data_IF_602115259792
#
_entry.id   IF_602115259792
#
_cell.length_a   1.000
_cell.length_b   1.000
_cell.length_c   1.000
_cell.angle_alpha   90.00
_cell.angle_beta   90.00
_cell.angle_gamma   90.00
#
_symmetry.space_group_name_H-M   'P 1'
#
loop_
_entity.id
_entity.type
_entity.pdbx_description
1 polymer ?
#
# COMPACT_ATOMS: atom_id res chain seq x y z
N UNK A 1 10.60 18.12 -15.64
CA UNK A 1 9.89 16.91 -15.91
C UNK A 1 9.89 16.61 -14.31
N UNK A 2 8.53 16.87 -13.91
CA UNK A 2 8.26 16.93 -12.64
C UNK A 2 8.48 15.04 -12.13
N UNK A 3 9.48 14.70 -11.11
CA UNK A 3 10.13 13.46 -10.06
C UNK A 3 9.04 13.79 -9.18
N UNK A 4 7.50 13.34 -9.86
CA UNK A 4 6.54 13.11 -8.66
C UNK A 4 6.63 12.14 -8.04
N UNK A 5 7.81 11.52 -7.18
CA UNK A 5 7.43 10.52 -6.17
C UNK A 5 7.24 10.44 -4.80
N UNK A 6 5.85 10.45 -4.35
CA UNK A 6 5.35 10.03 -3.32
C UNK A 6 5.24 9.05 -2.48
N UNK A 7 4.89 9.08 -0.98
CA UNK A 7 5.69 8.06 -0.32
C UNK A 7 4.49 8.40 0.83
N UNK A 8 3.18 7.20 0.59
CA UNK A 8 2.06 6.82 1.40
C UNK A 8 2.01 5.85 2.44
N UNK A 9 1.25 6.63 3.61
CA UNK A 9 1.63 5.50 4.67
C UNK A 9 0.13 4.94 4.74
N UNK A 10 -0.28 4.20 5.14
CA UNK A 10 -1.89 3.41 5.48
C UNK A 10 -1.89 2.60 6.28
N UNK A 11 -3.16 2.56 7.11
CA UNK A 11 -3.04 1.76 8.38
C UNK A 11 -4.06 0.20 7.51
N UNK A 12 -3.43 -0.70 8.21
CA UNK A 12 -4.34 -2.26 7.39
C UNK A 12 -4.43 -2.90 8.37
N UNK A 13 -5.28 -4.09 7.97
CA UNK A 13 -5.08 -5.33 8.52
C UNK A 13 -4.75 -6.47 7.89
N UNK A 14 -3.60 -6.02 7.28
CA UNK A 14 -2.67 -7.16 6.50
C UNK A 14 -1.93 -7.27 7.95
N UNK A 15 -2.13 -8.77 8.52
CA UNK A 15 -1.56 -9.37 9.84
C UNK A 15 -0.70 -10.87 9.87
N UNK A 16 -0.35 -11.00 8.76
CA UNK A 16 -0.11 -12.29 8.71
C UNK A 16 0.66 -12.68 7.30
N UNK A 17 1.40 -13.90 6.87
CA UNK A 17 2.63 -13.66 6.01
C UNK A 17 1.31 -14.09 4.77
N UNK A 18 0.75 -15.44 4.66
CA UNK A 18 -0.76 -15.00 3.68
C UNK A 18 -1.17 -14.41 3.38
N UNK A 19 -1.60 -13.53 4.19
CA UNK A 19 -2.00 -11.70 4.44
C UNK A 19 -1.35 -11.40 3.15
N UNK A 20 -0.39 -11.13 3.39
CA UNK A 20 0.89 -9.69 2.39
C UNK A 20 0.91 -10.79 0.89
N UNK A 21 0.91 -11.92 1.30
CA UNK A 21 1.80 -13.40 -0.53
C UNK A 21 0.08 -12.77 -1.18
N UNK A 22 -1.26 -12.40 -0.43
CA UNK A 22 -2.57 -11.86 -1.03
C UNK A 22 -2.40 -10.95 -1.70
N UNK A 23 -1.76 -9.56 -1.02
CA UNK A 23 -2.12 -8.35 -1.32
C UNK A 23 -0.71 -8.05 -2.53
N UNK A 24 0.56 -9.19 -2.16
CA UNK A 24 1.59 -8.62 -3.24
C UNK A 24 1.15 -8.52 -4.43
N UNK A 25 0.30 -9.63 -5.53
CA UNK A 25 0.40 -9.20 -7.18
C UNK A 25 -0.23 -7.97 -7.13
N UNK A 26 -1.00 -7.47 -6.13
CA UNK A 26 -1.76 -6.30 -6.61
C UNK A 26 -1.46 -4.71 -6.87
N UNK A 27 -0.35 -4.64 -5.77
CA UNK A 27 0.62 -3.88 -5.25
C UNK A 27 1.81 -3.64 -6.70
N UNK A 28 1.90 -5.33 -7.17
CA UNK A 28 3.33 -5.23 -8.25
C UNK A 28 2.67 -5.02 -9.62
N UNK A 29 2.20 -5.43 -10.03
CA UNK A 29 1.13 -5.38 -11.02
C UNK A 29 0.83 -3.61 -11.31
N UNK A 30 0.69 -2.45 -10.13
CA UNK A 30 0.01 -1.72 -10.91
C UNK A 30 1.32 -0.82 -10.92
N UNK A 31 1.16 -0.24 -12.40
CA UNK A 31 2.33 0.63 -12.89
C UNK A 31 1.84 2.00 -11.66
N UNK A 32 3.36 2.62 -11.44
CA UNK A 32 3.24 3.68 -10.62
C UNK A 32 3.97 3.52 -9.21
N UNK A 33 3.48 2.09 -8.90
CA UNK A 33 4.39 1.75 -7.33
C UNK A 33 5.48 1.40 -7.96
N UNK A 34 6.71 1.69 -7.10
CA UNK A 34 8.14 1.46 -7.19
C UNK A 34 8.60 0.43 -6.23
N UNK A 35 7.84 0.74 -4.85
CA UNK A 35 8.12 -0.30 -3.39
C UNK A 35 6.87 0.18 -2.44
N UNK A 36 7.16 -1.11 -2.32
CA UNK A 36 5.58 -1.02 -0.90
C UNK A 36 6.32 -2.05 -0.17
N UNK A 37 5.96 -1.91 1.56
CA UNK A 37 6.27 -2.62 2.47
C UNK A 37 4.94 -2.61 3.52
N UNK A 38 4.92 -4.02 4.36
CA UNK A 38 3.81 -3.85 5.29
C UNK A 38 4.68 -4.14 6.13
N UNK A 39 4.24 -3.42 7.53
CA UNK A 39 5.34 -3.70 8.85
C UNK A 39 3.76 -4.72 9.56
N UNK A 40 3.67 -5.29 9.50
CA UNK A 40 2.98 -6.35 10.46
C UNK A 40 3.31 -6.39 11.83
N UNK A 41 4.55 -6.24 12.34
CA UNK A 41 4.85 -5.56 13.99
C UNK A 41 4.08 -4.27 14.53
N UNK A 42 4.52 -3.42 13.45
CA UNK A 42 3.14 -2.07 14.18
C UNK A 42 1.85 -2.67 14.24
N UNK A 43 1.17 -2.00 15.68
CA UNK A 43 -0.15 -1.97 16.11
C UNK A 43 -1.23 -1.52 15.10
N UNK A 44 -0.46 -0.95 13.82
CA UNK A 44 -1.33 -0.33 13.06
C UNK A 44 -1.36 -0.81 11.47
N UNK A 45 -0.62 -1.98 11.31
CA UNK A 45 -0.01 -2.74 10.70
C UNK A 45 0.34 -1.83 9.35
N UNK A 46 1.48 -1.08 9.19
CA UNK A 46 1.61 -0.35 8.48
C UNK A 46 1.72 -0.69 6.86
N UNK A 47 0.83 0.08 5.83
CA UNK A 47 1.57 -0.10 4.59
C UNK A 47 2.36 0.91 3.95
N UNK A 48 3.49 0.76 3.84
CA UNK A 48 3.80 2.07 3.28
C UNK A 48 4.48 1.91 1.78
N UNK A 49 3.86 2.84 0.82
CA UNK A 49 4.08 2.69 -0.97
C UNK A 49 4.66 3.80 -1.25
N UNK A 50 6.22 3.64 -2.06
CA UNK A 50 6.51 4.65 -2.81
C UNK A 50 5.83 4.95 -3.96
N UNK A 51 5.17 5.87 -4.76
CA UNK A 51 4.57 5.91 -5.58
C UNK A 51 5.27 6.81 -6.76
N UNK A 52 5.16 6.79 -7.88
CA UNK A 52 5.38 7.61 -9.29
C UNK A 52 4.57 7.84 -10.05
N UNK A 53 3.30 8.96 -9.85
CA UNK A 53 2.56 9.74 -10.72
C UNK A 53 0.88 8.58 -10.11
N UNK A 54 1.02 7.90 -9.25
CA UNK A 54 -0.12 7.60 -9.17
C UNK A 54 -0.99 7.90 -7.40
N UNK A 55 -2.35 8.33 -7.28
CA UNK A 55 -2.25 9.00 -5.83
C UNK A 55 -2.90 7.38 -4.93
N UNK A 56 -2.97 8.45 -3.67
CA UNK A 56 -3.18 7.43 -2.81
C UNK A 56 -4.56 6.87 -2.66
N UNK A 57 -5.59 7.60 -3.72
CA UNK A 57 -6.76 6.44 -3.39
C UNK A 57 -6.82 5.83 -4.60
N UNK A 58 -5.79 5.81 -5.22
CA UNK A 58 -5.67 4.71 -6.47
C UNK A 58 -5.04 3.19 -5.76
N UNK A 59 -4.39 3.70 -4.58
CA UNK A 59 -3.36 2.85 -4.07
C UNK A 59 -4.29 1.96 -2.80
N UNK A 60 -5.28 3.14 -2.10
CA UNK A 60 -6.45 2.28 -1.69
C UNK A 60 -7.33 1.40 -1.71
N UNK A 61 -7.77 1.91 -3.30
CA UNK A 61 -8.92 0.68 -4.16
C UNK A 61 -7.84 -0.71 -4.25
N UNK A 62 -7.37 -0.48 -5.02
CA UNK A 62 -6.05 -2.01 -5.11
C UNK A 62 -5.92 -2.53 -3.87
N UNK A 63 -5.94 -2.12 -3.05
CA UNK A 63 -5.64 -2.99 -1.55
C UNK A 63 -7.41 -3.19 -1.18
N UNK A 64 -8.21 -2.33 -1.23
CA UNK A 64 -9.60 -3.15 -0.84
C UNK A 64 -9.83 -4.24 -1.77
N UNK A 65 -9.69 -4.03 -3.24
CA UNK A 65 -9.88 -5.08 -3.90
C UNK A 65 -9.13 -6.30 -3.73
N UNK A 66 -8.46 -6.48 -2.92
CA UNK A 66 -7.74 -7.57 -2.92
C UNK A 66 -8.59 -8.48 -1.29
N UNK A 67 -9.07 -7.75 -1.02
CA UNK A 67 -9.91 -8.03 0.48
C UNK A 67 -9.71 -7.41 1.68
N UNK A 68 -8.66 -6.00 1.75
CA UNK A 68 -7.95 -5.68 3.50
C UNK A 68 -8.38 -4.14 3.49
N UNK A 69 -8.96 -3.68 4.57
CA UNK A 69 -9.19 -2.66 5.35
C UNK A 69 -7.86 -2.09 5.12
N UNK A 70 -7.99 -0.74 4.35
CA UNK A 70 -6.80 0.04 4.37
C UNK A 70 -7.16 2.01 4.19
N UNK A 71 -6.55 2.53 5.32
CA UNK A 71 -6.80 3.96 5.80
C UNK A 71 -5.66 4.43 5.85
N UNK A 72 -5.85 6.33 5.19
CA UNK A 72 -4.54 6.85 5.53
C UNK A 72 -4.05 7.06 6.88
N UNK A 73 -2.78 6.77 7.07
CA UNK A 73 -2.38 6.67 7.99
C UNK A 73 -1.96 8.32 8.47
N UNK A 74 -2.53 9.07 8.56
CA UNK A 74 -2.12 10.90 8.64
C UNK A 74 -1.74 11.43 7.73
N UNK A 75 -1.66 12.44 6.86
CA UNK A 75 -1.03 13.39 6.43
C UNK A 75 -0.63 14.99 8.06
#
# INVERSE_FOLDING_TARGET
MDSNNQNFQFKTNINCSGCVTKVTPFLTDKTGINHWEVDVASRDKVLTVKTDGISEQEVIEIVEKSGFKIEPLKS
#
